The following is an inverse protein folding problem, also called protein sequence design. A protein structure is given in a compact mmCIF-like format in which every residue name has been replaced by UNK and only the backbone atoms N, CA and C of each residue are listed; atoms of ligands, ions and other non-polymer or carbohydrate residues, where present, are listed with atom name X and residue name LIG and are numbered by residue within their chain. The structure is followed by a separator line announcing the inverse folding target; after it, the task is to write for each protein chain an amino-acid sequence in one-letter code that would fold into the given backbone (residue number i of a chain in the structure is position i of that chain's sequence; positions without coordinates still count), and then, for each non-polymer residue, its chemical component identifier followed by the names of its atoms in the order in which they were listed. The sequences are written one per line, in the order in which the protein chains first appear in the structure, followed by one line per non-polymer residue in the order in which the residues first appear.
data_IF_553419274319
#
_entry.id   IF_553419274319
#
_cell.length_a   1.000
_cell.length_b   1.000
_cell.length_c   1.000
_cell.angle_alpha   90.00
_cell.angle_beta   90.00
_cell.angle_gamma   90.00
#
_symmetry.space_group_name_H-M   'P 1'
#
loop_
_entity.id
_entity.type
_entity.pdbx_description
1 polymer ?
#
# COMPACT_ATOMS: atom_id res chain seq x y z
N UNK A 1 35.04 -40.36 -1.14
CA UNK A 1 34.95 -39.23 -0.22
C UNK A 1 34.74 -38.06 -0.67
N UNK A 2 35.45 -37.38 -1.79
CA UNK A 2 35.37 -36.23 -2.49
C UNK A 2 34.37 -35.72 -3.14
N UNK A 3 33.12 -36.39 -3.40
CA UNK A 3 32.27 -36.33 -4.38
C UNK A 3 31.22 -35.67 -3.43
N UNK A 4 31.15 -35.73 -2.34
CA UNK A 4 29.89 -35.20 -1.47
C UNK A 4 30.26 -33.79 -1.39
N UNK A 5 30.99 -33.09 -1.14
CA UNK A 5 31.22 -31.44 -0.43
C UNK A 5 31.50 -30.67 -1.97
N UNK A 6 31.30 -31.18 -2.96
CA UNK A 6 30.89 -30.36 -4.44
C UNK A 6 29.77 -30.19 -4.34
N UNK A 7 28.66 -30.84 -3.95
CA UNK A 7 26.87 -30.25 -4.18
C UNK A 7 26.03 -29.17 -2.94
N UNK A 8 27.21 -28.64 -2.30
CA UNK A 8 26.33 -27.88 -0.95
C UNK A 8 26.73 -26.47 -1.59
N UNK A 9 27.63 -25.86 -3.27
CA UNK A 9 27.28 -24.82 -3.31
C UNK A 9 27.14 -24.65 -4.60
N UNK A 10 25.72 -24.93 -5.04
CA UNK A 10 24.59 -24.17 -5.78
C UNK A 10 24.36 -22.81 -5.32
N UNK A 11 25.04 -22.09 -6.09
CA UNK A 11 24.50 -20.58 -5.25
C UNK A 11 23.15 -20.60 -5.21
N UNK A 12 22.67 -20.60 -3.85
CA UNK A 12 21.38 -19.87 -3.83
C UNK A 12 21.61 -18.64 -4.55
N UNK A 13 19.89 -18.53 -5.12
CA UNK A 13 19.60 -17.21 -5.90
C UNK A 13 19.97 -15.98 -4.33
N UNK A 14 20.42 -14.91 -5.37
CA UNK A 14 20.46 -14.18 -4.41
C UNK A 14 19.10 -13.91 -3.32
N UNK A 15 19.06 -13.35 -2.31
CA UNK A 15 17.18 -13.22 -1.61
C UNK A 15 16.83 -12.20 -2.33
N UNK A 16 15.91 -11.98 -3.12
CA UNK A 16 15.44 -11.09 -3.43
C UNK A 16 15.72 -9.45 -2.66
N UNK A 17 15.80 -8.27 -3.13
CA UNK A 17 15.49 -7.21 -2.11
C UNK A 17 14.14 -6.88 -1.64
N UNK A 18 13.90 -6.97 -0.03
CA UNK A 18 12.33 -6.37 0.29
C UNK A 18 11.89 -5.52 -0.09
N UNK A 19 10.55 -6.23 -0.08
CA UNK A 19 9.45 -4.98 -0.94
C UNK A 19 8.37 -4.50 0.24
N UNK A 20 8.63 -3.40 0.43
CA UNK A 20 7.38 -3.06 2.00
C UNK A 20 5.86 -2.15 0.87
N UNK A 21 5.12 -2.96 1.03
CA UNK A 21 3.52 -2.46 0.25
C UNK A 21 3.55 -1.37 1.46
N UNK A 22 2.65 -0.46 1.20
CA UNK A 22 2.01 0.99 2.15
C UNK A 22 0.88 1.14 1.97
N UNK A 23 -0.42 1.08 2.25
CA UNK A 23 -1.40 1.07 2.27
C UNK A 23 -1.91 2.28 2.75
N UNK A 24 -2.10 3.46 2.13
CA UNK A 24 -2.47 4.81 3.31
C UNK A 24 -3.81 4.57 2.99
N UNK A 25 -4.83 4.16 3.75
CA UNK A 25 -6.57 4.29 3.66
C UNK A 25 -7.31 5.32 3.70
N UNK A 26 -7.93 5.92 2.59
CA UNK A 26 -8.60 6.75 2.95
C UNK A 26 -7.68 7.85 2.13
N UNK A 27 -6.76 7.71 1.49
CA UNK A 27 -5.75 8.87 0.68
C UNK A 27 -5.84 8.56 -0.51
N UNK A 28 -7.07 9.41 -1.32
CA UNK A 28 -7.72 9.89 -2.91
C UNK A 28 -6.52 11.20 -3.01
N UNK A 29 -6.68 10.92 -4.30
CA UNK A 29 -6.75 11.81 -5.30
C UNK A 29 -7.25 13.00 -5.91
N UNK A 30 -7.62 14.22 -5.59
CA UNK A 30 -7.95 15.48 -6.64
C UNK A 30 -7.53 16.87 -6.41
N UNK A 31 -8.09 17.64 -6.65
CA UNK A 31 -7.53 19.16 -7.20
C UNK A 31 -7.63 19.65 -5.56
N UNK A 32 -6.63 20.63 -5.90
CA UNK A 32 -6.34 21.06 -4.45
C UNK A 32 -7.25 21.97 -4.00
N UNK A 33 -8.23 22.00 -2.53
CA UNK A 33 -9.21 23.03 -2.49
C UNK A 33 -9.34 22.82 -0.65
N UNK A 34 -10.07 23.96 -0.25
CA UNK A 34 -10.16 23.56 1.10
C UNK A 34 -10.91 22.51 2.04
N UNK A 35 -11.91 21.63 1.24
CA UNK A 35 -12.71 20.59 1.68
C UNK A 35 -11.65 19.30 1.73
N UNK A 36 -10.58 19.25 0.83
CA UNK A 36 -9.67 18.79 0.77
C UNK A 36 -8.55 18.43 2.10
N UNK A 37 -8.53 17.66 3.07
CA UNK A 37 -7.56 17.46 4.12
C UNK A 37 -6.26 17.33 3.90
N UNK A 38 -6.46 16.48 2.60
CA UNK A 38 -4.38 15.96 2.37
C UNK A 38 -3.56 16.80 2.16
N UNK A 39 -4.83 18.02 0.95
CA UNK A 39 -3.58 19.43 0.33
C UNK A 39 -3.81 20.56 1.92
N UNK A 40 -4.52 20.66 2.29
CA UNK A 40 -4.31 21.19 3.51
C UNK A 40 -3.34 20.74 4.94
N UNK A 41 -2.62 19.43 4.69
CA UNK A 41 -2.02 19.31 5.70
C UNK A 41 -0.24 19.31 5.33
N UNK A 42 0.33 19.35 5.95
CA UNK A 42 1.47 19.83 5.52
C UNK A 42 2.14 18.20 5.30
N UNK A 43 2.73 17.82 3.99
CA UNK A 43 2.98 16.53 3.64
C UNK A 43 4.16 16.89 2.93
N UNK A 44 5.51 17.32 3.10
CA UNK A 44 6.68 17.24 2.52
C UNK A 44 7.79 16.17 2.28
N UNK A 45 7.58 14.77 3.22
CA UNK A 45 7.88 13.85 2.67
C UNK A 45 7.06 13.36 1.45
N UNK A 46 6.02 13.23 1.47
CA UNK A 46 5.11 12.48 0.32
C UNK A 46 5.37 13.33 -0.96
N UNK A 47 5.53 14.96 -0.83
CA UNK A 47 5.42 15.52 -1.84
C UNK A 47 7.25 15.31 -2.43
N UNK A 48 8.10 15.11 -1.74
CA UNK A 48 9.63 15.01 -2.15
C UNK A 48 9.80 13.35 -2.55
N UNK A 49 8.98 12.47 -2.35
CA UNK A 49 8.83 10.98 -3.07
C UNK A 49 7.73 11.02 -3.92
N UNK A 50 7.03 12.05 -4.40
CA UNK A 50 6.28 12.06 -5.75
C UNK A 50 7.34 12.71 -6.72
N UNK A 51 8.01 13.05 -6.03
CA UNK A 51 9.13 14.45 -7.48
C UNK A 51 10.26 13.83 -7.67
N UNK A 52 10.53 12.87 -6.93
CA UNK A 52 11.93 12.46 -6.82
C UNK A 52 12.05 11.00 -7.04
N UNK A 53 11.05 10.46 -7.46
CA UNK A 53 10.73 9.07 -7.86
C UNK A 53 9.50 8.91 -8.29
N UNK A 54 9.44 7.69 -9.29
CA UNK A 54 8.05 7.20 -9.97
C UNK A 54 7.24 7.53 -9.27
N UNK A 55 6.09 7.99 -9.85
CA UNK A 55 4.88 8.42 -9.17
C UNK A 55 3.44 8.48 -10.47
N UNK A 56 2.39 7.18 -9.54
CA UNK A 56 1.32 7.63 -10.72
C UNK A 56 0.22 7.57 -9.59
N UNK A 57 -1.23 7.86 -10.72
CA UNK A 57 -2.39 7.82 -10.00
C UNK A 57 -3.03 6.47 -10.83
N UNK A 58 -4.15 5.46 -9.67
CA UNK A 58 -4.71 3.81 -10.06
C UNK A 58 -5.84 4.86 -10.18
N UNK A 59 -6.98 4.13 -10.96
CA UNK A 59 -8.54 3.70 -10.94
C UNK A 59 -9.04 3.15 -9.58
N UNK A 60 -9.99 3.48 -8.76
CA UNK A 60 -10.65 2.47 -7.81
C UNK A 60 -11.51 1.95 -8.26
N UNK A 61 -12.54 2.46 -8.82
CA UNK A 61 -13.12 1.61 -9.47
C UNK A 61 -14.26 1.00 -9.16
N UNK A 62 -14.87 0.98 -7.57
CA UNK A 62 -15.11 -0.05 -6.73
C UNK A 62 -15.80 1.07 -5.38
N UNK A 63 -17.08 0.94 -5.10
CA UNK A 63 -17.54 1.39 -4.12
C UNK A 63 -17.44 0.54 -2.52
N UNK A 64 -17.29 -0.96 -2.95
CA UNK A 64 -17.18 -1.36 -1.93
C UNK A 64 -15.42 -2.56 -1.41
N UNK A 65 -14.74 -1.86 -0.13
CA UNK A 65 -13.79 -2.00 0.49
C UNK A 65 -12.98 -3.57 0.02
N UNK A 66 -13.62 -4.75 0.39
CA UNK A 66 -13.19 -5.85 -0.17
C UNK A 66 -13.26 -5.97 -1.43
N UNK A 67 -13.78 -5.26 -2.46
CA UNK A 67 -13.48 -5.60 -3.68
C UNK A 67 -12.45 -5.36 -4.14
N UNK A 68 -11.63 -3.75 -3.57
CA UNK A 68 -10.71 -2.88 -3.63
C UNK A 68 -9.23 -3.82 -3.24
N UNK A 69 -9.42 -3.92 -2.10
CA UNK A 69 -8.71 -5.56 -1.38
C UNK A 69 -8.74 -6.69 -2.20
N UNK A 70 -9.20 -7.30 -2.86
CA UNK A 70 -9.19 -8.12 -3.74
C UNK A 70 -8.60 -7.90 -4.85
N UNK A 71 -9.34 -6.66 -5.64
CA UNK A 71 -8.38 -6.49 -6.83
C UNK A 71 -7.00 -6.22 -6.27
N UNK A 72 -6.69 -5.60 -5.40
CA UNK A 72 -5.61 -5.08 -5.25
C UNK A 72 -4.55 -6.38 -4.91
N UNK A 73 -5.09 -7.47 -4.29
CA UNK A 73 -3.97 -8.18 -3.95
C UNK A 73 -4.06 -9.63 -4.82
N UNK A 74 -5.57 -10.21 -5.70
CA UNK A 74 -5.42 -10.98 -6.96
C UNK A 74 -5.21 -10.60 -8.38
N UNK A 75 -4.30 -9.37 -8.28
CA UNK A 75 -4.33 -9.13 -9.89
C UNK A 75 -5.33 -8.78 -10.45
N UNK A 76 -6.63 -8.68 -10.53
CA UNK A 76 -7.57 -9.39 -11.80
C UNK A 76 -8.60 -7.90 -11.13
N UNK A 77 -9.42 -7.53 -12.27
CA UNK A 77 -10.21 -6.62 -12.32
C UNK A 77 -11.73 -7.12 -11.45
N UNK A 78 -12.05 -6.62 -10.16
CA UNK A 78 -13.46 -7.08 -9.57
C UNK A 78 -14.65 -6.47 -10.16
N UNK A 79 -15.09 -7.29 -10.04
CA UNK A 79 -16.98 -6.21 -10.38
C UNK A 79 -17.46 -6.10 -9.23
N UNK A 80 -17.08 -7.66 -8.29
CA UNK A 80 -17.72 -7.68 -7.29
C UNK A 80 -17.16 -8.55 -5.92
N UNK A 81 -17.42 -8.61 -4.68
CA UNK A 81 -16.76 -9.61 -3.66
C UNK A 81 -16.87 -11.30 -4.16
N UNK A 82 -17.88 -11.19 -4.83
CA UNK A 82 -18.13 -12.90 -5.00
C UNK A 82 -17.70 -13.31 -5.86
N UNK A 83 -16.70 -12.58 -6.77
CA UNK A 83 -15.87 -13.07 -8.09
C UNK A 83 -15.23 -14.30 -7.70
N UNK A 84 -15.11 -15.42 -8.41
CA UNK A 84 -14.17 -16.43 -8.23
C UNK A 84 -13.04 -15.66 -8.68
N UNK A 85 -11.58 -15.99 -7.55
CA UNK A 85 -10.37 -15.49 -8.35
C UNK A 85 -9.49 -16.69 -7.72
N UNK A 86 -8.64 -16.78 -8.39
CA UNK A 86 -7.88 -18.73 -7.51
C UNK A 86 -6.50 -17.99 -8.22
N UNK A 87 -6.17 -17.24 -7.84
CA UNK A 87 -4.72 -16.47 -8.07
C UNK A 87 -4.06 -15.42 -7.48
N UNK A 88 -3.10 -14.60 -6.74
CA UNK A 88 -3.00 -14.20 -5.69
C UNK A 88 -1.36 -13.69 -5.78
N UNK A 89 -1.08 -12.62 -5.36
CA UNK A 89 0.55 -11.74 -5.00
C UNK A 89 0.74 -12.96 -3.73
N UNK A 90 -0.29 -13.52 -2.53
CA UNK A 90 0.38 -14.10 -1.48
C UNK A 90 0.94 -15.59 -1.38
N UNK A 91 -0.23 -16.03 -2.64
CA UNK A 91 0.18 -17.23 -3.40
C UNK A 91 1.41 -17.50 -3.62
N UNK A 92 1.87 -16.60 -5.00
CA UNK A 92 2.71 -16.22 -5.60
C UNK A 92 3.97 -16.87 -5.02
N UNK A 93 4.05 -15.50 -3.67
CA UNK A 93 5.14 -15.55 -3.36
C UNK A 93 5.76 -16.91 -2.28
N UNK A 94 4.37 -17.22 -1.32
CA UNK A 94 4.18 -18.33 -0.72
C UNK A 94 4.96 -19.76 -1.85
N UNK A 95 4.47 -19.84 -2.77
CA UNK A 95 5.20 -20.97 -3.66
C UNK A 95 6.47 -20.62 -4.07
N UNK A 96 6.79 -19.41 -4.06
CA UNK A 96 8.45 -19.07 -4.55
C UNK A 96 9.20 -19.56 -3.30
N UNK A 97 8.79 -20.05 -2.16
CA UNK A 97 9.16 -20.21 -1.07
C UNK A 97 9.73 -18.70 -0.40
N UNK A 98 9.44 -17.67 -0.51
CA UNK A 98 9.89 -16.14 0.25
C UNK A 98 8.62 -16.20 1.41
N UNK A 99 9.24 -15.39 2.46
CA UNK A 99 8.47 -14.86 3.49
C UNK A 99 8.09 -13.66 3.42
N UNK A 100 6.55 -13.64 3.94
CA UNK A 100 5.63 -12.55 3.87
C UNK A 100 5.17 -12.33 5.16
N UNK A 101 4.46 -10.94 5.34
CA UNK A 101 3.95 -10.21 6.70
C UNK A 101 3.23 -9.33 6.38
N UNK A 102 1.85 -9.15 6.86
CA UNK A 102 0.95 -8.53 6.57
C UNK A 102 0.58 -7.94 8.31
N UNK A 103 0.87 -6.57 8.35
CA UNK A 103 0.65 -5.40 9.12
C UNK A 103 -0.43 -4.61 8.96
N UNK A 104 -1.52 -4.87 10.02
CA UNK A 104 -2.72 -4.49 9.77
C UNK A 104 -3.48 -3.80 11.21
N UNK A 105 -4.21 -2.57 11.03
CA UNK A 105 -5.27 -2.95 12.42
C UNK A 105 -6.45 -3.95 12.17
N UNK A 106 -7.24 -4.10 13.37
CA UNK A 106 -8.23 -4.94 13.35
C UNK A 106 -9.75 -4.70 12.35
N UNK A 107 -9.36 -2.94 12.34
CA UNK A 107 -11.10 -3.03 11.67
C UNK A 107 -10.38 -3.30 10.18
N UNK A 108 -9.13 -4.08 9.30
CA UNK A 108 -8.66 -4.29 7.82
C UNK A 108 -8.64 -5.36 8.11
N UNK A 109 -8.64 -6.29 8.77
CA UNK A 109 -8.83 -8.18 9.11
C UNK A 109 -9.14 -8.94 7.64
N UNK A 110 -10.28 -8.90 7.65
CA UNK A 110 -11.11 -9.82 6.32
C UNK A 110 -10.82 -8.89 5.29
N UNK A 111 -10.20 -7.62 5.20
CA UNK A 111 -10.06 -7.13 3.47
C UNK A 111 -8.63 -7.36 3.36
N UNK A 112 -7.41 -7.66 4.38
CA UNK A 112 -6.47 -7.01 3.52
C UNK A 112 -5.99 -8.52 4.25
N UNK A 113 -6.51 -9.76 4.78
CA UNK A 113 -6.02 -10.66 5.07
C UNK A 113 -7.02 -11.94 3.83
N UNK A 114 -7.86 -12.08 4.23
CA UNK A 114 -9.21 -13.09 3.43
C UNK A 114 -8.98 -12.22 2.03
N UNK A 115 -9.39 -11.01 2.01
CA UNK A 115 -9.54 -10.67 0.21
C UNK A 115 -8.87 -10.24 -0.37
N UNK A 116 -8.05 -9.80 0.11
CA UNK A 116 -6.23 -9.36 -0.57
C UNK A 116 -5.60 -11.18 -1.00
N UNK A 117 -6.08 -12.10 -0.45
CA UNK A 117 -5.98 -13.31 -0.69
C UNK A 117 -6.50 -14.59 -1.12
N UNK A 118 -7.44 -13.46 -2.18
CA UNK A 118 -8.47 -13.97 -2.84
C UNK A 118 -9.56 -14.86 -2.31
N UNK A 119 -10.12 -14.21 -1.11
CA UNK A 119 -10.92 -14.51 -0.15
C UNK A 119 -10.30 -16.15 0.49
N UNK A 120 -9.34 -16.37 0.76
CA UNK A 120 -8.80 -17.32 1.27
C UNK A 120 -8.97 -17.60 3.02
N UNK A 121 -9.21 -17.93 3.73
CA UNK A 121 -9.24 -17.61 5.25
C UNK A 121 -7.46 -18.19 5.96
N UNK A 122 -7.18 -19.15 5.26
CA UNK A 122 -6.04 -19.85 5.99
C UNK A 122 -4.63 -19.04 5.31
N UNK A 123 -3.65 -19.18 6.22
CA UNK A 123 -2.87 -18.57 6.32
C UNK A 123 -1.69 -19.12 5.29
N UNK A 124 -1.14 -18.78 4.05
CA UNK A 124 -0.13 -19.78 3.16
C UNK A 124 1.57 -20.07 3.80
N UNK A 125 2.12 -21.05 3.21
CA UNK A 125 3.39 -21.54 3.92
C UNK A 125 4.40 -19.96 3.79
N UNK A 126 4.79 -20.25 4.87
CA UNK A 126 5.61 -18.79 5.06
C UNK A 126 4.54 -17.33 5.19
N UNK A 127 3.50 -17.33 5.46
CA UNK A 127 3.04 -15.89 5.78
C UNK A 127 2.68 -15.59 7.31
N UNK A 128 2.95 -14.71 7.74
CA UNK A 128 2.47 -14.21 9.10
C UNK A 128 1.40 -12.96 8.84
N UNK A 129 1.08 -13.02 9.82
CA UNK A 129 -0.23 -11.77 10.31
C UNK A 129 -0.06 -11.09 11.90
N UNK A 130 0.18 -9.72 11.66
CA UNK A 130 0.24 -9.03 13.30
C UNK A 130 -0.70 -8.03 12.89
N UNK A 131 -1.79 -7.80 14.14
CA UNK A 131 -2.87 -7.30 13.91
C UNK A 131 -2.11 -6.41 15.25
N UNK A 132 -2.71 -5.08 15.01
CA UNK A 132 -2.64 -3.95 16.07
C UNK A 132 -4.03 -3.83 16.14
N UNK A 133 -4.32 -3.63 17.71
CA UNK A 133 -5.61 -3.46 18.34
C UNK A 133 -5.82 -1.86 18.14
N UNK A 134 -6.45 -1.02 17.95
CA UNK A 134 -6.87 0.06 18.12
C UNK A 134 -8.31 0.08 19.07
N UNK A 135 -8.34 -0.95 20.24
CA UNK A 135 -9.07 -0.65 21.37
C UNK A 135 -8.41 -0.42 22.27
N UNK A 136 -8.48 0.69 23.02
CA UNK A 136 -8.73 1.54 24.20
C UNK A 136 -8.59 2.90 24.36
N UNK A 137 -9.61 3.21 25.01
CA UNK A 137 -9.65 5.25 25.55
C UNK A 137 -9.60 5.68 24.32
N UNK A 138 -10.32 6.94 24.34
CA UNK A 138 -10.23 8.17 23.70
C UNK A 138 -10.19 7.89 22.02
N UNK A 139 -11.31 7.71 21.49
CA UNK A 139 -10.66 7.25 20.17
C UNK A 139 -10.01 8.17 19.11
N UNK A 140 -9.36 9.63 19.44
CA UNK A 140 -8.52 10.27 19.00
C UNK A 140 -7.36 10.15 19.47
N UNK A 141 -6.68 9.66 20.61
CA UNK A 141 -5.44 9.25 21.07
C UNK A 141 -5.34 8.12 20.30
N UNK A 142 -5.89 7.32 19.92
CA UNK A 142 -6.09 6.02 19.80
C UNK A 142 -5.45 5.74 18.12
N UNK A 143 -5.60 6.76 17.31
CA UNK A 143 -5.13 6.30 15.84
C UNK A 143 -3.95 7.00 15.59
N UNK A 144 -2.93 8.19 16.64
CA UNK A 144 -1.89 8.48 16.31
C UNK A 144 -0.93 6.93 17.03
N UNK A 145 -1.32 6.24 18.09
CA UNK A 145 -1.17 5.47 19.07
C UNK A 145 -0.81 3.95 18.03
N UNK A 146 -2.52 4.02 17.00
CA UNK A 146 -1.75 2.61 16.25
C UNK A 146 -0.70 2.81 15.24
N UNK A 147 -1.01 4.11 14.60
CA UNK A 147 0.73 4.32 13.78
C UNK A 147 1.81 3.98 14.52
N UNK A 148 1.61 4.62 15.17
CA UNK A 148 3.24 4.18 15.91
C UNK A 148 3.18 3.15 16.62
N UNK A 149 2.90 2.18 16.56
CA UNK A 149 2.58 0.79 16.86
C UNK A 149 2.94 0.08 15.80
N UNK A 150 2.05 0.55 14.34
CA UNK A 150 2.25 0.35 12.79
C UNK A 150 3.71 0.08 12.58
N UNK A 151 4.47 1.64 12.64
CA UNK A 151 5.40 1.69 12.31
C UNK A 151 6.53 1.25 12.84
N UNK A 152 6.57 0.65 14.62
CA UNK A 152 7.61 0.00 15.29
C UNK A 152 7.15 -1.10 14.53
N UNK A 153 6.69 -1.85 14.25
CA UNK A 153 6.86 -3.53 14.46
C UNK A 153 7.14 -3.30 12.37
N UNK A 154 6.76 -2.39 11.71
CA UNK A 154 7.05 -2.49 10.45
C UNK A 154 8.82 -2.26 10.28
N UNK A 155 9.10 -1.51 11.13
CA UNK A 155 10.81 -0.66 11.06
C UNK A 155 11.27 -2.39 11.90
N UNK A 156 10.66 -2.83 12.85
CA UNK A 156 11.24 -4.27 13.76
C UNK A 156 11.11 -5.53 12.42
N UNK A 157 10.20 -5.31 12.03
CA UNK A 157 9.98 -6.56 10.90
C UNK A 157 11.32 -6.52 9.29
N UNK A 158 11.35 -5.14 9.21
CA UNK A 158 12.34 -4.34 8.09
C UNK A 158 14.01 -5.19 8.34
N UNK A 159 14.19 -4.61 9.59
CA UNK A 159 15.68 -5.08 10.54
C UNK A 159 15.95 -6.04 10.84
N UNK A 160 15.04 -6.91 10.55
CA UNK A 160 15.00 -8.28 11.54
C UNK A 160 15.48 -9.38 10.48
N UNK A 161 15.50 -8.55 8.94
CA UNK A 161 15.42 -9.53 7.61
C UNK A 161 14.91 -10.89 7.19
N UNK A 162 13.41 -11.11 8.09
CA UNK A 162 13.00 -12.18 8.09
C UNK A 162 12.33 -12.37 6.88
N UNK A 163 11.57 -11.61 6.09
CA UNK A 163 10.57 -11.57 5.43
C UNK A 163 11.33 -10.72 3.67
N UNK A 164 10.55 -11.39 2.84
CA UNK A 164 10.54 -10.87 1.81
C UNK A 164 9.84 -9.74 0.88
N UNK A 165 8.39 -9.81 1.24
CA UNK A 165 7.60 -9.21 0.95
C UNK A 165 6.97 -8.89 2.77
N UNK A 166 6.88 -7.06 3.15
CA UNK A 166 6.08 -6.66 4.38
C UNK A 166 4.88 -6.18 3.32
N UNK A 167 3.88 -6.20 3.53
CA UNK A 167 2.57 -5.21 3.34
C UNK A 167 1.87 -4.90 4.88
N UNK A 168 1.45 -3.55 4.84
CA UNK A 168 1.46 -2.54 5.87
C UNK A 168 -0.22 -2.00 5.08
N UNK A 169 -1.18 -1.61 6.33
CA UNK A 169 -2.13 -0.77 6.01
C UNK A 169 -2.53 -0.26 7.23
N UNK A 170 -3.06 1.19 7.54
CA UNK A 170 -3.30 1.68 8.53
C UNK A 170 -5.25 2.40 8.00
N UNK A 171 -6.02 2.40 8.86
CA UNK A 171 -7.27 2.75 8.80
C UNK A 171 -7.55 3.82 9.19
N UNK A 172 -6.13 4.33 9.74
CA UNK A 172 -7.08 5.66 11.09
C UNK A 172 -7.28 6.84 10.55
N UNK A 173 -7.07 7.06 8.82
CA UNK A 173 -6.66 8.54 8.34
C UNK A 173 -8.25 8.10 7.79
N UNK A 174 -9.17 7.13 6.69
CA UNK A 174 -9.91 6.96 6.54
C UNK A 174 -11.09 6.79 7.78
N UNK A 175 -11.05 6.48 9.29
CA UNK A 175 -11.52 6.67 10.03
C UNK A 175 -12.13 8.05 10.24
N UNK A 176 -10.51 8.47 11.04
CA UNK A 176 -10.66 10.20 10.84
C UNK A 176 -12.14 10.90 9.99
N UNK A 177 -11.77 10.77 8.67
CA UNK A 177 -12.37 11.67 7.60
C UNK A 177 -13.82 11.25 7.40
N UNK A 178 -14.06 9.75 7.98
CA UNK A 178 -15.26 9.16 8.13
C UNK A 178 -16.16 9.57 9.01
N UNK A 179 -15.64 9.86 10.26
CA UNK A 179 -16.20 10.75 11.33
C UNK A 179 -16.90 12.18 11.23
N UNK A 180 -15.85 12.75 9.78
CA UNK A 180 -16.06 14.13 9.40
C UNK A 180 -15.48 15.97 10.61
N UNK A 181 -14.48 14.36 10.98
CA UNK A 181 -13.69 15.99 11.95
C UNK A 181 -12.35 16.21 11.05
N UNK A 182 -12.40 17.26 10.34
CA UNK A 182 -11.40 17.72 9.41
C UNK A 182 -10.24 17.87 10.31
N UNK A 183 -10.02 18.75 11.71
CA UNK A 183 -8.72 19.22 11.73
C UNK A 183 -8.16 18.16 12.54
N UNK A 184 -8.97 16.96 13.10
CA UNK A 184 -8.47 15.92 13.64
C UNK A 184 -7.62 14.80 12.36
N UNK A 185 -8.26 14.79 11.09
CA UNK A 185 -7.99 14.42 9.94
C UNK A 185 -6.93 14.97 9.12
N UNK A 186 -6.44 16.14 9.09
CA UNK A 186 -5.24 17.04 8.62
C UNK A 186 -4.33 16.53 9.34
N UNK A 187 -4.38 16.43 11.25
CA UNK A 187 -2.70 15.97 12.16
C UNK A 187 -2.71 14.75 11.32
N UNK A 188 -3.77 13.80 10.92
CA UNK A 188 -3.86 12.23 10.68
C UNK A 188 -2.55 11.66 9.23
N UNK A 189 -3.08 13.12 8.72
CA UNK A 189 -2.30 13.02 7.41
C UNK A 189 -0.84 13.59 7.90
N UNK A 190 -0.68 14.60 8.47
CA UNK A 190 0.99 14.88 8.59
C UNK A 190 1.55 13.80 9.87
N UNK A 191 0.76 12.88 10.52
CA UNK A 191 1.71 12.07 10.77
C UNK A 191 2.00 10.84 9.98
N UNK A 192 1.08 10.46 9.24
CA UNK A 192 0.90 9.44 7.90
C UNK A 192 2.12 10.00 7.52
N UNK A 193 2.40 11.36 6.91
CA UNK A 193 3.65 11.78 6.23
C UNK A 193 5.16 11.41 6.69
N UNK A 194 5.04 11.72 8.13
CA UNK A 194 6.37 11.54 8.57
C UNK A 194 6.69 10.25 9.33
N UNK A 195 5.31 9.48 9.24
CA UNK A 195 5.24 7.82 9.62
C UNK A 195 6.09 7.16 7.83
N UNK A 196 5.96 7.60 6.63
CA UNK A 196 6.34 7.24 5.64
C UNK A 196 7.75 7.68 5.15
N UNK A 197 8.18 8.59 5.89
CA UNK A 197 9.54 9.25 6.01
C UNK A 197 10.46 7.94 6.71
N UNK A 198 10.08 7.65 8.05
CA UNK A 198 10.44 6.60 8.93
C UNK A 198 10.58 5.43 7.96
N UNK A 199 9.62 5.01 7.50
CA UNK A 199 9.74 3.31 6.85
C UNK A 199 10.46 3.55 5.80
N UNK A 200 10.45 4.79 4.88
CA UNK A 200 11.51 5.00 3.63
C UNK A 200 13.47 5.20 3.95
N UNK A 201 13.32 5.63 4.91
CA UNK A 201 14.69 5.61 5.53
C UNK A 201 15.16 4.51 5.98
N UNK A 202 14.38 3.21 7.00
CA UNK A 202 14.78 2.16 7.37
C UNK A 202 14.56 0.98 5.91
N UNK A 203 13.47 1.10 4.98
CA UNK A 203 13.89 0.28 3.94
C UNK A 203 14.90 0.49 2.80
N UNK A 204 15.28 1.36 2.53
CA UNK A 204 16.28 2.05 1.61
C UNK A 204 17.97 1.48 2.45
N UNK A 205 18.05 2.04 3.65
CA UNK A 205 19.36 1.04 4.47
C UNK A 205 19.35 -0.24 4.29
N UNK A 206 17.94 -1.07 3.80
CA UNK A 206 18.39 -2.25 3.70
C UNK A 206 18.70 -2.50 2.11
N UNK A 207 18.36 -1.57 1.55
CA UNK A 207 18.50 -1.65 -0.24
C UNK A 207 16.72 -2.14 -1.10
N UNK A 208 16.17 -2.45 -0.19
CA UNK A 208 14.70 -2.97 -0.06
C UNK A 208 13.88 -1.62 -1.25
N UNK A 209 12.70 -1.72 -1.40
CA UNK A 209 11.76 -1.00 -2.38
C UNK A 209 10.49 -0.70 -1.34
N UNK A 210 9.97 0.53 -0.65
CA UNK A 210 9.03 1.22 -0.75
C UNK A 210 7.99 0.90 -1.76
N UNK A 211 6.58 0.78 -1.77
CA UNK A 211 5.61 0.60 -2.66
C UNK A 211 4.79 1.98 -1.71
N UNK A 212 4.34 2.99 -2.19
CA UNK A 212 3.07 3.38 -1.27
C UNK A 212 2.10 3.42 -2.15
N UNK A 213 0.73 2.98 -1.63
CA UNK A 213 -0.24 3.04 -2.53
C UNK A 213 -2.12 2.76 -1.14
N UNK A 214 -3.08 3.52 -2.25
CA UNK A 214 -4.16 3.40 -1.66
C UNK A 214 -5.03 2.44 -1.82
N UNK A 215 -5.90 1.63 -1.26
CA UNK A 215 -7.00 1.03 -1.62
C UNK A 215 -8.36 1.93 -2.31
N UNK A 216 -8.55 3.37 -1.67
CA UNK A 216 -9.35 4.24 -1.52
C UNK A 216 -9.29 5.78 -0.86
N UNK A 217 -9.81 6.80 -1.48
CA UNK A 217 -10.20 7.90 -1.17
C UNK A 217 -11.20 8.18 -0.07
N UNK A 218 -11.10 9.37 0.45
CA UNK A 218 -12.09 10.03 1.77
C UNK A 218 -11.48 11.27 1.96
N UNK A 219 -10.35 10.99 2.71
CA UNK A 219 -9.94 12.39 3.51
C UNK A 219 -9.68 13.41 2.35
N UNK A 220 -9.68 13.32 0.77
CA UNK A 220 -9.56 14.32 -0.05
C UNK A 220 -10.47 14.78 -0.43
N UNK A 221 -12.04 14.47 0.13
CA UNK A 221 -13.19 15.27 -0.13
C UNK A 221 -14.30 15.03 1.33
N UNK A 222 -13.52 15.51 2.53
CA UNK A 222 -14.26 15.59 3.29
C UNK A 222 -15.41 16.83 3.93
N UNK A 223 -15.74 18.04 2.66
CA UNK A 223 -17.00 18.61 3.06
C UNK A 223 -17.43 18.68 1.26
N UNK A 224 -18.63 18.70 1.30
CA UNK A 224 -19.69 18.82 0.34
C UNK A 224 -19.31 20.70 0.39
N UNK A 225 -19.20 20.89 -1.53
CA UNK A 225 -19.03 22.32 -1.23
C UNK A 225 -20.27 22.75 -1.76
N UNK A 226 -21.37 22.17 -2.27
CA UNK A 226 -22.32 22.90 -2.46
C UNK A 226 -23.63 22.62 -1.21
N UNK A 227 -22.84 22.11 -0.36
CA UNK A 227 -23.72 22.46 0.89
C UNK A 227 -23.05 22.67 2.17
N UNK A 228 -21.87 23.32 2.27
CA UNK A 228 -21.10 23.28 2.88
C UNK A 228 -21.16 22.71 4.48
N UNK A 229 -21.40 21.10 4.08
CA UNK A 229 -21.86 20.48 4.99
C UNK A 229 -20.59 19.05 5.33
N UNK A 230 -20.16 18.51 6.69
CA UNK A 230 -19.12 17.28 6.34
C UNK A 230 -19.75 16.15 5.16
N UNK A 231 -18.71 16.12 4.30
CA UNK A 231 -19.07 14.52 3.42
C UNK A 231 -18.43 13.44 4.57
N UNK A 232 -18.67 12.38 4.34
CA UNK A 232 -18.15 11.27 5.65
C UNK A 232 -17.84 10.18 4.78
N UNK A 233 -18.46 10.12 3.55
CA UNK A 233 -18.00 8.75 2.35
C UNK A 233 -16.88 8.71 1.54
N UNK A 234 -16.61 7.53 2.11
CA UNK A 234 -15.50 6.94 0.79
C UNK A 234 -15.82 7.60 -0.57
N UNK A 235 -14.61 7.60 -0.87
CA UNK A 235 -14.67 8.33 -2.69
C UNK A 235 -14.16 6.83 -3.64
N UNK A 236 -14.39 7.26 -4.98
CA UNK A 236 -13.95 6.81 -5.91
C UNK A 236 -12.41 7.74 -6.48
N UNK A 237 -12.24 8.29 -5.81
CA UNK A 237 -11.34 9.10 -6.55
C UNK A 237 -9.71 8.19 -6.69
N UNK A 238 -9.19 8.49 -8.00
CA UNK A 238 -7.85 7.74 -8.13
C UNK A 238 -6.58 8.03 -6.78
N UNK A 239 -6.40 6.86 -6.59
CA UNK A 239 -5.32 6.81 -5.22
C UNK A 239 -3.83 6.95 -5.61
N UNK A 240 -2.85 7.08 -5.01
CA UNK A 240 -1.17 6.86 -5.32
C UNK A 240 -1.10 5.90 -5.33
N UNK A 241 0.07 5.95 -6.60
CA UNK A 241 0.96 4.95 -6.61
C UNK A 241 2.62 5.54 -6.80
N UNK A 242 3.35 5.24 -5.68
CA UNK A 242 4.37 5.51 -5.71
C UNK A 242 5.75 4.43 -4.99
N UNK A 243 6.94 4.36 -5.96
CA UNK A 243 7.53 3.04 -6.11
C UNK A 243 8.99 4.14 -6.12
N UNK A 244 9.37 3.59 -4.39
CA UNK A 244 10.70 4.22 -3.43
C UNK A 244 11.76 3.61 -3.72
N UNK A 245 13.10 3.31 -3.95
CA UNK A 245 14.23 2.72 -4.27
C UNK A 245 15.14 2.82 -4.77
N UNK A 246 16.02 3.02 -4.35
CA UNK A 246 17.54 3.68 -4.50
C UNK A 246 18.04 3.24 -6.09
N UNK A 247 17.62 2.31 -6.50
CA UNK A 247 17.20 2.61 -8.84
C UNK A 247 15.89 3.27 -8.88
N UNK A 248 15.48 3.26 -7.95
CA UNK A 248 14.04 4.62 -9.05
C UNK A 248 14.53 5.88 -8.99
N UNK A 249 15.49 6.40 -8.07
CA UNK A 249 15.64 7.84 -7.58
C UNK A 249 16.02 8.32 -9.21
N UNK A 250 14.91 9.52 -9.19
CA UNK A 250 14.97 10.43 -10.25
C UNK A 250 15.29 9.65 -11.86
N UNK A 251 14.63 8.58 -11.90
CA UNK A 251 13.74 8.07 -12.82
C UNK A 251 12.85 7.55 -13.11
N UNK A 252 12.45 7.57 -14.58
CA UNK A 252 10.98 7.46 -15.16
C UNK A 252 10.66 6.09 -15.55
N UNK A 253 9.52 5.30 -15.05
CA UNK A 253 9.59 3.84 -15.74
C UNK A 253 8.45 4.11 -16.78
N UNK A 254 8.07 4.35 -16.99
CA UNK A 254 7.02 4.42 -18.36
C UNK A 254 5.71 4.86 -17.76
N UNK A 255 6.05 5.55 -16.74
CA UNK A 255 4.79 6.95 -16.03
C UNK A 255 5.20 7.92 -16.50
N UNK A 256 4.13 8.69 -16.23
CA UNK A 256 4.11 10.31 -16.78
C UNK A 256 4.94 10.86 -15.36
N UNK A 257 5.78 11.51 -15.68
CA UNK A 257 5.89 12.21 -14.07
C UNK A 257 5.21 13.67 -13.49
N UNK A 258 4.32 13.49 -12.47
CA UNK A 258 3.75 14.99 -11.74
C UNK A 258 4.01 15.90 -12.12
N UNK A 259 3.75 16.88 -13.21
CA UNK A 259 3.54 18.39 -13.35
C UNK A 259 3.98 18.82 -11.65
N UNK A 260 4.98 19.82 -11.40
CA UNK A 260 5.35 20.53 -10.32
C UNK A 260 5.33 19.15 -9.25
N UNK A 261 5.16 18.07 -8.92
CA UNK A 261 4.48 16.97 -7.90
C UNK A 261 3.12 16.95 -7.91
N UNK A 262 2.28 17.18 -8.23
CA UNK A 262 0.90 17.71 -7.93
C UNK A 262 0.12 16.18 -9.31
N UNK A 263 -0.20 15.30 -8.04
CA UNK A 263 -0.69 14.46 -8.49
C UNK A 263 -2.07 14.22 -9.29
N UNK A 264 -2.81 15.43 -8.69
CA UNK A 264 -4.13 16.11 -9.60
C UNK A 264 -4.33 16.17 -10.67
N UNK A 265 -3.00 16.44 -11.27
CA UNK A 265 -3.08 16.83 -12.93
C UNK A 265 -2.56 15.49 -13.50
N UNK A 266 -2.35 14.37 -13.30
CA UNK A 266 -1.75 13.06 -14.13
C UNK A 266 -3.17 12.36 -14.20
N UNK A 267 -3.52 11.83 -15.23
CA UNK A 267 -3.97 11.01 -15.71
C UNK A 267 -4.04 9.53 -14.98
N UNK A 268 -4.99 8.56 -14.33
CA UNK A 268 -4.84 7.16 -14.00
C UNK A 268 -3.48 6.63 -14.76
N UNK A 269 -2.75 6.00 -14.87
CA UNK A 269 -1.76 5.07 -15.23
C UNK A 269 -1.87 3.47 -15.84
N UNK A 270 -3.15 3.02 -14.09
CA UNK A 270 -4.01 1.87 -14.39
C UNK A 270 -5.01 2.01 -12.97
N UNK A 271 -5.19 0.86 -12.81
CA UNK A 271 -5.88 0.34 -11.61
C UNK A 271 -5.59 -0.23 -10.47
N UNK A 272 -6.50 -0.38 -9.48
CA UNK A 272 -5.81 -1.15 -8.74
C UNK A 272 -5.27 -3.25 -8.65
N UNK A 273 -6.17 -3.45 -10.28
CA UNK A 273 -5.38 -4.84 -10.32
C UNK A 273 -4.11 -4.83 -10.68
N UNK A 274 -3.50 -3.74 -11.19
CA UNK A 274 -2.00 -3.59 -11.54
C UNK A 274 -1.12 -3.59 -10.71
N UNK A 275 -1.33 -3.50 -9.28
CA UNK A 275 -0.70 -3.48 -7.98
C UNK A 275 0.34 -4.35 -7.96
N UNK A 276 -0.69 -6.19 -7.67
CA UNK A 276 -0.11 -6.95 -7.76
C UNK A 276 1.07 -7.37 -8.59
N UNK A 277 0.97 -7.27 -10.28
CA UNK A 277 1.78 -7.57 -11.00
C UNK A 277 2.92 -6.84 -10.82
N UNK A 278 2.67 -5.35 -10.45
CA UNK A 278 3.98 -4.32 -10.54
C UNK A 278 5.19 -4.88 -9.55
N UNK A 279 4.41 -5.10 -8.33
CA UNK A 279 5.19 -6.37 -6.62
C UNK A 279 5.64 -7.15 -7.74
N UNK A 280 5.19 -8.15 -8.51
CA UNK A 280 5.67 -9.27 -8.64
C UNK A 280 6.91 -9.15 -9.29
N UNK A 281 6.81 -8.04 -10.48
CA UNK A 281 7.46 -7.26 -11.49
C UNK A 281 8.79 -7.20 -10.85
N UNK A 282 8.75 -6.49 -9.51
CA UNK A 282 9.60 -5.70 -8.70
C UNK A 282 10.39 -6.94 -7.69
N UNK A 283 9.63 -8.29 -7.78
CA UNK A 283 10.42 -9.18 -6.88
C UNK A 283 10.92 -10.11 -7.91
N UNK A 284 11.04 -10.19 -9.33
CA UNK A 284 11.41 -10.49 -10.10
C UNK A 284 10.74 -12.29 -10.34
N UNK A 285 9.43 -12.40 -10.24
CA UNK A 285 8.71 -13.45 -10.13
C UNK A 285 7.38 -13.06 -11.08
N UNK A 286 7.56 -14.28 -11.83
CA UNK A 286 6.34 -14.46 -12.72
C UNK A 286 4.82 -14.31 -12.13
N UNK A 287 3.95 -13.35 -12.70
CA UNK A 287 2.76 -13.25 -12.54
C UNK A 287 1.98 -14.18 -13.46
N UNK A 288 0.61 -14.83 -12.90
CA UNK A 288 -0.20 -16.33 -12.96
C UNK A 288 -0.68 -15.03 -14.18
N UNK A 289 -1.33 -15.78 -15.31
CA UNK A 289 -1.87 -15.90 -16.51
C UNK A 289 -2.98 -15.44 -16.31
N UNK A 290 -3.67 -16.04 -15.12
CA UNK A 290 -4.99 -15.65 -14.49
C UNK A 290 -5.15 -14.06 -14.23
N UNK A 291 -3.61 -13.40 -13.77
CA UNK A 291 -3.90 -12.21 -13.39
C UNK A 291 -4.23 -10.84 -15.21
N UNK A 292 -5.18 -10.38 -14.88
CA UNK A 292 -5.51 -9.28 -15.80
C UNK A 292 -5.04 -7.71 -15.66
N UNK A 293 -4.58 -7.65 -14.47
CA UNK A 293 -3.82 -6.33 -14.65
C UNK A 293 -2.26 -6.51 -15.49
N UNK A 294 -1.31 -5.36 -15.27
CA UNK A 294 -0.07 -5.36 -15.66
C UNK A 294 0.66 -4.72 -14.84
N UNK A 295 1.90 -5.40 -15.30
CA UNK A 295 2.93 -4.34 -14.53
C UNK A 295 3.08 -2.80 -14.63
N UNK A 296 2.86 -1.89 -13.57
CA UNK A 296 2.95 -0.46 -14.26
C UNK A 296 4.57 0.32 -14.37
N UNK A 297 5.93 -0.74 -14.35
CA UNK A 297 7.15 -0.69 -15.02
C UNK A 297 7.10 -1.25 -16.00
N UNK A 298 8.33 -0.15 -16.86
CA UNK A 298 8.75 -0.95 -18.01
C UNK A 298 9.76 -0.88 -18.33
#
# INVERSE_FOLDING_TARGET
MENKEKLENADLPARPKPIFLLLIEGWGVTEKNEANAISVARTPNFLRLVKDYPAAILETNNNNINSRYLSLGSGVKVDNETQAVNSDLSLIISQSSLRQLKILDNERLAAFTSFFNAIREDKLPGEDWLTISLEDNSQSINSFLGLKRLVRESVKAIKNENYDFIAATYSGLDFSATKGDFSETVKVVESLDKAIRTLELEILEHRGILVIAASGGNAEKMIDMATDLPNKEMTNNPVPLIIVGLDFKGKTIGLKDAPEGDLSLLKPAGNLSDVAPTILDLMNLEKDGNMTGSSLIV
#
